data_IF_996207523451
#
_entry.id   IF_996207523451
#
_cell.length_a   1.000
_cell.length_b   1.000
_cell.length_c   1.000
_cell.angle_alpha   90.00
_cell.angle_beta   90.00
_cell.angle_gamma   90.00
#
_symmetry.space_group_name_H-M   'P 1'
#
loop_
_entity.id
_entity.type
_entity.pdbx_description
1 polymer ?
#
# COMPACT_ATOMS: atom_id res chain seq x y z
N UNK A 1 -1.51 -12.55 -13.50
CA UNK A 1 -2.90 -13.51 -13.26
C UNK A 1 -3.65 -11.75 -13.08
N UNK A 2 -5.33 -11.96 -12.87
CA UNK A 2 -5.78 -10.78 -13.25
C UNK A 2 -5.75 -9.42 -12.50
N UNK A 3 -6.41 -8.84 -12.73
CA UNK A 3 -6.67 -7.53 -11.47
C UNK A 3 -6.90 -7.97 -10.12
N UNK A 4 -6.92 -7.26 -9.16
CA UNK A 4 -7.26 -7.54 -8.01
C UNK A 4 -6.87 -8.65 -7.15
N UNK A 5 -5.88 -9.48 -7.95
CA UNK A 5 -5.16 -10.93 -7.50
C UNK A 5 -4.42 -10.43 -6.35
N UNK A 6 -5.10 -10.95 -5.31
CA UNK A 6 -4.11 -10.90 -3.66
C UNK A 6 -3.89 -12.25 -3.32
N UNK A 7 -2.24 -12.06 -2.85
CA UNK A 7 -1.82 -13.27 -2.32
C UNK A 7 -1.64 -12.98 -0.77
N UNK A 8 -1.93 -13.57 -0.25
CA UNK A 8 -1.40 -13.98 1.70
C UNK A 8 0.04 -13.60 1.50
N UNK A 9 0.37 -12.82 2.62
CA UNK A 9 2.02 -12.83 2.67
C UNK A 9 2.02 -12.69 4.88
N UNK A 10 2.24 -13.74 5.32
CA UNK A 10 2.32 -13.63 6.62
C UNK A 10 3.28 -12.81 6.97
N UNK A 11 3.36 -12.13 8.06
CA UNK A 11 4.55 -11.61 8.62
C UNK A 11 4.12 -11.60 10.13
N UNK A 12 4.90 -12.39 10.90
CA UNK A 12 4.43 -12.78 12.32
C UNK A 12 5.96 -11.41 13.21
N UNK A 13 4.74 -10.62 13.06
CA UNK A 13 5.76 -9.44 14.29
C UNK A 13 5.26 -9.43 16.00
N UNK A 14 5.94 -9.88 16.25
CA UNK A 14 5.95 -10.17 17.46
C UNK A 14 6.26 -9.52 18.93
N UNK A 15 6.09 -7.79 18.51
CA UNK A 15 6.56 -6.83 19.09
C UNK A 15 5.57 -6.64 20.34
N UNK A 16 4.34 -7.03 20.37
CA UNK A 16 3.66 -6.26 21.69
C UNK A 16 2.45 -7.01 20.97
N UNK A 17 2.51 -7.96 21.19
CA UNK A 17 1.55 -8.96 20.52
C UNK A 17 0.10 -8.73 19.49
N UNK A 18 0.86 -7.99 18.43
CA UNK A 18 0.42 -7.51 17.12
C UNK A 18 0.98 -8.19 16.20
N UNK A 19 -0.48 -8.62 15.49
CA UNK A 19 0.43 -9.43 13.92
C UNK A 19 0.33 -8.77 13.01
N UNK A 20 1.15 -8.49 12.36
CA UNK A 20 0.80 -8.05 10.95
C UNK A 20 0.38 -9.04 9.89
N UNK A 21 -0.38 -8.69 9.20
CA UNK A 21 -0.65 -9.75 7.79
C UNK A 21 -0.49 -8.76 6.29
N UNK A 22 0.32 -9.02 5.59
CA UNK A 22 0.34 -8.57 4.35
C UNK A 22 -0.01 -8.97 3.54
N UNK A 23 -1.24 -8.65 2.40
CA UNK A 23 -1.77 -9.26 1.41
C UNK A 23 -1.35 -8.62 0.19
N UNK A 24 -0.57 -9.13 -0.88
CA UNK A 24 0.40 -8.59 -1.70
C UNK A 24 -0.69 -8.37 -2.88
N UNK A 25 -1.53 -7.78 -3.44
CA UNK A 25 -2.08 -7.26 -4.29
C UNK A 25 -1.18 -6.92 -5.97
N UNK A 26 -2.01 -7.27 -6.98
CA UNK A 26 -1.22 -7.23 -8.32
C UNK A 26 -1.59 -5.62 -9.02
N UNK A 27 -3.17 -5.13 -8.16
CA UNK A 27 -3.09 -3.71 -8.55
C UNK A 27 -3.83 -3.23 -7.56
N UNK A 28 -3.04 -2.36 -6.52
CA UNK A 28 -3.58 -1.81 -5.09
C UNK A 28 -5.18 -1.06 -5.28
N UNK A 29 -4.64 0.05 -6.45
CA UNK A 29 -5.86 0.49 -6.55
C UNK A 29 -7.24 0.23 -6.74
N UNK A 30 -6.87 -1.43 -7.78
CA UNK A 30 -8.15 -1.80 -8.10
C UNK A 30 -8.64 -3.05 -7.01
N UNK A 31 -7.71 -3.48 -6.17
CA UNK A 31 -8.13 -3.92 -4.69
C UNK A 31 -8.43 -3.17 -3.96
N UNK A 32 -8.14 -1.63 -3.66
CA UNK A 32 -9.05 -0.78 -2.98
C UNK A 32 -10.19 -0.99 -2.78
N UNK A 33 -10.64 -0.17 -4.45
CA UNK A 33 -11.66 -0.42 -4.77
C UNK A 33 -12.28 -1.01 -4.61
N UNK A 34 -12.48 -2.49 -4.69
CA UNK A 34 -13.17 -3.59 -4.85
C UNK A 34 -13.28 -3.85 -2.89
N UNK A 35 -12.57 -3.74 -1.90
CA UNK A 35 -12.51 -3.88 -0.68
C UNK A 35 -13.35 -2.59 -0.07
N UNK A 36 -13.58 -1.37 -0.63
CA UNK A 36 -14.31 -0.44 -0.28
C UNK A 36 -15.79 -0.38 -0.63
N UNK A 37 -15.77 -1.33 -1.98
CA UNK A 37 -17.59 -1.79 -1.88
C UNK A 37 -17.65 -3.11 -0.92
N UNK A 38 -16.78 -3.54 -0.66
CA UNK A 38 -17.05 -4.24 0.45
C UNK A 38 -17.15 -4.20 1.75
N UNK A 39 -17.33 -2.71 2.28
CA UNK A 39 -17.60 -2.11 3.39
C UNK A 39 -16.10 -2.21 4.21
N UNK A 40 -15.20 -2.71 3.87
CA UNK A 40 -13.91 -2.85 4.64
C UNK A 40 -13.06 -1.63 5.12
N UNK A 41 -13.22 -1.52 6.10
CA UNK A 41 -12.71 -0.02 6.78
C UNK A 41 -11.26 0.07 7.18
N UNK A 42 -10.80 1.21 6.19
CA UNK A 42 -8.95 1.65 6.15
C UNK A 42 -8.36 2.92 7.27
N UNK A 43 -7.45 2.84 7.89
CA UNK A 43 -7.22 3.77 8.11
C UNK A 43 -7.07 5.37 7.68
N UNK A 44 -6.84 6.14 8.83
CA UNK A 44 -6.89 7.66 8.37
C UNK A 44 -6.01 7.82 7.30
N UNK A 45 -6.30 8.88 5.86
CA UNK A 45 -5.26 8.98 5.11
C UNK A 45 -4.61 9.97 5.45
N UNK A 46 -3.21 10.06 5.01
CA UNK A 46 -2.61 10.88 5.51
C UNK A 46 -2.80 12.77 4.57
N UNK A 47 -2.59 13.36 5.45
CA UNK A 47 -2.81 14.29 5.05
C UNK A 47 -2.98 15.49 3.40
N UNK A 48 -3.31 16.19 2.72
CA UNK A 48 -2.95 16.26 1.42
C UNK A 48 -1.33 16.77 1.24
N UNK A 49 -0.80 17.59 2.06
CA UNK A 49 0.27 17.59 1.93
C UNK A 49 1.73 16.48 1.94
N UNK A 50 1.53 15.16 2.40
CA UNK A 50 1.91 13.96 2.25
C UNK A 50 1.98 13.96 0.52
N UNK A 51 0.94 14.48 -0.42
CA UNK A 51 0.63 13.43 -1.30
C UNK A 51 1.35 14.42 -2.51
N UNK A 52 1.76 16.25 -1.81
CA UNK A 52 1.87 17.24 -2.61
C UNK A 52 3.49 17.01 -2.78
N UNK A 53 4.16 16.79 -2.13
CA UNK A 53 5.18 15.94 -2.02
C UNK A 53 5.78 15.12 -2.37
N UNK A 54 5.08 14.35 -3.03
CA UNK A 54 5.46 12.81 -3.63
C UNK A 54 6.75 13.38 -5.02
N UNK A 55 6.62 14.37 -5.17
CA UNK A 55 7.33 14.43 -6.55
C UNK A 55 8.65 14.83 -6.22
N UNK A 56 8.28 15.61 -4.75
CA UNK A 56 10.02 15.68 -4.08
C UNK A 56 10.80 14.79 -3.32
N UNK A 57 10.12 13.80 -3.09
CA UNK A 57 10.72 12.45 -1.93
C UNK A 57 10.90 11.57 -3.05
N UNK A 58 9.96 11.01 -4.24
CA UNK A 58 10.56 10.36 -5.13
C UNK A 58 10.33 10.91 -6.49
N UNK A 59 11.34 11.92 -6.91
CA UNK A 59 11.27 12.14 -8.31
C UNK A 59 11.01 11.29 -9.73
N UNK A 60 10.21 11.59 -10.40
CA UNK A 60 10.11 10.40 -11.71
C UNK A 60 9.20 9.05 -11.21
N UNK A 61 8.56 9.04 -9.96
CA UNK A 61 7.87 8.00 -9.52
C UNK A 61 6.37 7.30 -10.45
N UNK A 62 6.08 8.26 -11.16
CA UNK A 62 5.51 7.96 -12.61
C UNK A 62 3.80 7.42 -12.16
N UNK A 63 3.59 7.61 -10.62
CA UNK A 63 2.06 7.62 -10.27
C UNK A 63 1.42 8.57 -10.34
N UNK A 64 0.23 8.06 -10.39
CA UNK A 64 -0.86 9.21 -10.60
C UNK A 64 -1.09 9.44 -8.80
N UNK A 65 -0.70 11.02 -8.77
CA UNK A 65 -0.66 11.19 -7.05
C UNK A 65 -2.40 11.52 -6.39
N UNK A 66 -2.83 11.88 -7.26
CA UNK A 66 -4.35 12.39 -7.00
C UNK A 66 -4.78 10.59 -6.72
N UNK A 67 -4.78 9.96 -7.87
CA UNK A 67 -5.83 8.94 -7.67
C UNK A 67 -5.32 7.93 -6.31
N UNK A 68 -4.03 8.28 -5.48
CA UNK A 68 -2.98 7.77 -4.25
C UNK A 68 -4.19 8.57 -3.44
N UNK A 69 -4.19 9.54 -3.51
CA UNK A 69 -5.04 10.76 -2.69
C UNK A 69 -5.93 10.40 -2.37
N UNK A 70 -6.74 10.07 -3.22
CA UNK A 70 -8.64 9.84 -3.19
C UNK A 70 -8.69 8.57 -2.47
N UNK A 71 -7.57 7.79 -2.69
CA UNK A 71 -7.75 6.61 -1.54
C UNK A 71 -6.93 6.25 -0.53
N UNK A 72 -5.93 7.04 -0.47
CA UNK A 72 -5.41 7.21 1.07
C UNK A 72 -4.40 6.24 0.74
N UNK A 73 -3.35 5.94 -0.24
CA UNK A 73 -2.47 4.96 -0.63
C UNK A 73 -1.49 5.89 -0.50
N UNK A 74 -0.56 4.63 0.57
CA UNK A 74 0.76 5.63 0.74
C UNK A 74 1.76 4.82 -0.68
N UNK A 75 2.87 6.07 -0.33
CA UNK A 75 3.86 5.66 -2.00
C UNK A 75 4.96 5.60 -1.15
N UNK A 76 6.12 4.43 -1.13
CA UNK A 76 6.99 4.84 -0.41
C UNK A 76 8.32 3.73 -1.80
N UNK A 77 9.74 3.84 -1.70
CA UNK A 77 10.55 3.10 -2.11
C UNK A 77 12.00 4.22 -2.38
N UNK A 78 12.15 4.03 -3.62
CA UNK A 78 13.46 4.53 -4.06
C UNK A 78 13.42 4.93 -5.87
N UNK A 79 13.65 6.07 -5.92
CA UNK A 79 13.69 6.26 -7.90
C UNK A 79 15.14 6.81 -7.70
N UNK A 80 16.39 6.43 -7.46
CA UNK A 80 17.33 6.66 -7.55
C UNK A 80 17.86 6.07 -8.90
N UNK A 81 18.94 6.74 -8.94
CA UNK A 81 19.34 6.33 -10.96
C UNK A 81 18.65 5.91 -11.31
N UNK A 82 17.14 7.04 -11.76
CA UNK A 82 16.22 6.15 -12.84
C UNK A 82 15.62 4.88 -12.65
N UNK A 83 15.71 3.97 -11.54
CA UNK A 83 15.59 2.88 -11.24
C UNK A 83 14.31 2.41 -10.33
N UNK A 84 13.21 2.92 -10.90
CA UNK A 84 11.81 2.94 -9.36
C UNK A 84 11.87 1.86 -9.11
N UNK A 85 11.69 1.69 -7.95
CA UNK A 85 11.72 0.77 -6.78
C UNK A 85 10.36 1.11 -6.01
N UNK A 86 8.91 1.03 -5.82
CA UNK A 86 8.25 1.99 -5.39
C UNK A 86 7.46 0.23 -4.88
N UNK A 87 6.55 1.10 -3.41
CA UNK A 87 6.06 0.49 -2.62
C UNK A 87 4.39 0.95 -2.64
N UNK A 88 3.62 0.61 -3.03
CA UNK A 88 2.10 1.37 -2.52
C UNK A 88 1.24 0.48 -1.22
N UNK A 89 1.07 1.05 -0.61
CA UNK A 89 0.42 0.26 1.08
C UNK A 89 -0.61 0.79 1.12
N UNK A 90 -1.64 0.60 2.11
CA UNK A 90 -2.95 0.72 2.60
C UNK A 90 -2.83 0.01 3.83
N UNK A 91 -3.65 0.43 4.80
CA UNK A 91 -3.49 -0.53 5.95
C UNK A 91 -5.49 -0.56 6.40
N UNK A 92 -5.65 -1.17 6.73
CA UNK A 92 -7.13 -1.66 7.44
C UNK A 92 -6.83 -1.48 8.77
N UNK A 93 -7.86 -1.09 9.15
CA UNK A 93 -8.31 -0.56 10.91
C UNK A 93 -8.17 -1.99 11.08
N UNK A 94 -7.79 -2.30 12.40
CA UNK A 94 -8.11 -4.11 13.09
C UNK A 94 -9.26 -3.93 12.97
N UNK A 95 -9.52 -5.57 12.95
CA UNK A 95 -11.12 -5.95 12.93
C UNK A 95 -10.74 -6.67 14.01
N UNK A 96 -10.01 -8.14 14.00
CA UNK A 96 -9.81 -8.95 15.18
C UNK A 96 -9.07 -9.19 15.66
N UNK A 97 -9.15 -8.18 16.91
CA UNK A 97 -7.97 -8.49 18.16
C UNK A 97 -6.79 -7.82 17.57
N UNK A 98 -5.77 -8.16 18.20
CA UNK A 98 -4.40 -7.28 18.14
C UNK A 98 -3.87 -7.73 16.65
N UNK A 99 -4.65 -7.66 15.42
CA UNK A 99 -4.24 -8.51 13.74
C UNK A 99 -4.26 -7.10 13.11
N UNK A 100 -3.28 -6.69 12.61
CA UNK A 100 -3.41 -5.43 11.09
C UNK A 100 -3.17 -6.24 9.77
N UNK A 101 -4.34 -5.56 8.93
CA UNK A 101 -3.68 -6.19 7.72
C UNK A 101 -3.48 -5.12 7.35
N UNK A 102 -2.47 -5.26 5.90
CA UNK A 102 -1.84 -4.28 5.15
C UNK A 102 -1.89 -4.69 3.94
N UNK A 103 -2.04 -4.00 2.68
CA UNK A 103 -2.34 -4.62 1.23
C UNK A 103 -1.48 -3.65 0.46
N UNK A 104 -0.38 -4.22 -0.29
CA UNK A 104 0.39 -3.93 -0.92
C UNK A 104 0.69 -4.38 -2.13
N UNK A 105 1.68 -3.35 -2.95
CA UNK A 105 2.10 -3.15 -4.64
C UNK A 105 3.49 -3.11 -4.34
N UNK A 106 3.88 -3.95 -4.89
CA UNK A 106 5.72 -3.76 -5.28
C UNK A 106 5.70 -3.29 -7.01
N UNK A 107 6.20 -2.55 -7.00
CA UNK A 107 6.85 -1.94 -8.62
C UNK A 107 7.83 -1.94 -8.95
N UNK A 108 8.72 -2.59 -9.95
CA UNK A 108 10.06 -2.16 -10.47
C UNK A 108 10.94 -3.27 -9.45
N UNK A 109 10.29 -4.02 -8.25
CA UNK A 109 11.35 -4.56 -7.91
C UNK A 109 10.55 -6.17 -7.31
N UNK A 110 10.44 -6.94 -8.05
CA UNK A 110 9.24 -7.86 -7.21
C UNK A 110 9.77 -8.93 -6.39
N UNK A 111 11.38 -8.69 -6.02
CA UNK A 111 12.41 -9.54 -5.08
C UNK A 111 12.35 -8.41 -3.72
N UNK A 112 11.64 -7.39 -4.26
CA UNK A 112 11.91 -6.24 -3.02
C UNK A 112 11.06 -6.93 -1.83
N UNK A 113 11.88 -6.49 -0.60
CA UNK A 113 11.32 -7.59 0.58
C UNK A 113 11.22 -7.37 1.42
#
# INVERSE_FOLDING_TARGET
GGKGQIEEFLRAFNGEGIQHIALICDDLMACWDRLQQLGVPFMTAPPPAYYAMLDERLPGHGEDAEALRMRGILLDGSTEAGDARLLLQIFAQPQIGPVFFEFIQRKGDEGFG
#
